data_IF_385700812344
#
_entry.id   IF_385700812344
#
_cell.length_a   1.000
_cell.length_b   1.000
_cell.length_c   1.000
_cell.angle_alpha   90.00
_cell.angle_beta   90.00
_cell.angle_gamma   90.00
#
_symmetry.space_group_name_H-M   'P 1'
#
loop_
_entity.id
_entity.type
_entity.pdbx_description
1 polymer ?
#
# COMPACT_ATOMS: atom_id res chain seq x y z
N UNK A 1 -24.38 36.16 -0.99
CA UNK A 1 -23.45 35.88 -0.07
C UNK A 1 -23.59 33.93 -0.06
N UNK A 2 -24.73 33.02 -0.71
CA UNK A 2 -24.13 32.39 -1.12
C UNK A 2 -22.72 31.70 -1.51
N UNK A 3 -22.47 31.83 -2.25
CA UNK A 3 -21.46 31.99 -3.40
C UNK A 3 -19.68 31.40 -2.23
N UNK A 4 -19.68 32.20 -1.58
CA UNK A 4 -18.51 32.19 -0.27
C UNK A 4 -18.69 31.00 0.51
N UNK A 5 -19.75 30.68 1.04
CA UNK A 5 -20.31 29.65 1.57
C UNK A 5 -19.65 27.88 1.19
N UNK A 6 -20.31 28.12 -0.19
CA UNK A 6 -20.07 26.99 -1.28
C UNK A 6 -18.49 27.21 -1.53
N UNK A 7 -17.98 27.83 -1.65
CA UNK A 7 -16.20 28.00 -1.48
C UNK A 7 -15.87 27.08 -0.10
N UNK A 8 -16.24 27.93 0.99
CA UNK A 8 -15.83 27.15 2.16
C UNK A 8 -16.45 25.61 2.31
N UNK A 9 -16.83 25.36 1.91
CA UNK A 9 -17.72 23.87 2.24
C UNK A 9 -16.77 23.24 1.19
N UNK A 10 -16.40 23.43 -0.40
CA UNK A 10 -15.67 22.79 -0.94
C UNK A 10 -14.50 23.24 -0.44
N UNK A 11 -13.57 23.28 -0.37
CA UNK A 11 -12.27 23.99 0.70
C UNK A 11 -12.22 22.55 1.73
N UNK A 12 -13.51 22.65 2.95
CA UNK A 12 -13.50 21.48 3.77
C UNK A 12 -13.42 20.31 3.33
N UNK A 13 -14.41 20.30 2.39
CA UNK A 13 -14.65 18.49 1.99
C UNK A 13 -13.27 18.08 1.55
N UNK A 14 -12.35 19.16 0.70
CA UNK A 14 -11.48 19.02 -0.24
C UNK A 14 -9.94 18.87 0.84
N UNK A 15 -10.50 19.36 2.09
CA UNK A 15 -8.85 19.30 2.83
C UNK A 15 -9.22 18.08 3.72
N UNK A 16 -10.81 17.51 4.00
CA UNK A 16 -10.77 16.61 4.69
C UNK A 16 -10.78 15.11 3.76
N UNK A 17 -11.40 15.22 2.51
CA UNK A 17 -10.40 14.54 1.67
C UNK A 17 -9.12 13.70 1.35
N UNK A 18 -8.90 14.75 1.64
CA UNK A 18 -7.14 14.95 1.09
C UNK A 18 -6.40 14.21 2.55
N UNK A 19 -7.00 14.86 3.88
CA UNK A 19 -6.13 13.54 5.21
C UNK A 19 -6.72 12.80 5.22
N UNK A 20 -7.83 12.42 4.94
CA UNK A 20 -8.60 10.86 5.01
C UNK A 20 -7.75 10.12 3.80
N UNK A 21 -7.54 10.52 2.31
CA UNK A 21 -6.60 9.44 1.98
C UNK A 21 -5.45 9.43 2.23
N UNK A 22 -4.56 10.73 2.70
CA UNK A 22 -3.11 10.93 3.19
C UNK A 22 -2.75 9.74 3.81
N UNK A 23 -3.58 9.81 5.13
CA UNK A 23 -3.51 8.95 5.89
C UNK A 23 -3.40 7.58 5.57
N UNK A 24 -4.65 7.65 5.13
CA UNK A 24 -4.97 6.18 4.71
C UNK A 24 -3.59 5.32 3.89
N UNK A 25 -2.40 6.17 3.43
CA UNK A 25 -2.08 5.70 2.37
C UNK A 25 -0.49 5.69 3.17
N UNK A 26 -0.12 6.74 4.18
CA UNK A 26 0.79 6.42 4.89
C UNK A 26 0.69 5.42 6.03
N UNK A 27 -0.72 4.98 6.65
CA UNK A 27 -0.81 4.20 7.35
C UNK A 27 -1.06 2.79 6.74
N UNK A 28 -1.37 2.76 5.33
CA UNK A 28 -1.09 1.26 4.66
C UNK A 28 0.50 0.88 4.54
N UNK A 29 1.33 1.83 3.96
CA UNK A 29 2.41 1.56 3.85
C UNK A 29 3.66 1.55 5.09
N UNK A 30 3.01 1.96 6.27
CA UNK A 30 3.84 1.33 8.08
C UNK A 30 3.07 0.23 8.29
N UNK A 31 2.21 -0.42 7.89
CA UNK A 31 1.61 -1.57 8.74
C UNK A 31 1.84 -2.58 7.24
N UNK A 32 2.60 -2.52 6.37
CA UNK A 32 3.02 -3.57 5.75
C UNK A 32 4.30 -3.36 5.73
N UNK A 33 4.84 -2.63 6.65
CA UNK A 33 6.56 -2.74 6.86
C UNK A 33 7.48 -2.27 5.71
N UNK A 34 6.72 -2.00 4.51
CA UNK A 34 7.53 -1.38 3.21
C UNK A 34 8.59 -0.10 3.78
N UNK A 35 8.37 0.78 4.51
CA UNK A 35 9.14 1.79 4.69
C UNK A 35 10.59 1.16 5.74
N UNK A 36 10.29 0.43 6.91
CA UNK A 36 10.67 -0.39 7.66
C UNK A 36 11.73 -1.15 6.79
N UNK A 37 11.26 -1.60 5.72
CA UNK A 37 11.85 -2.71 5.01
C UNK A 37 12.61 -2.11 3.80
N UNK A 38 12.47 -1.14 3.01
CA UNK A 38 13.69 -0.26 2.68
C UNK A 38 14.59 0.48 3.08
N UNK A 39 14.37 0.70 4.64
CA UNK A 39 15.41 1.25 5.84
C UNK A 39 16.38 0.39 6.03
N UNK A 40 16.04 -1.11 6.49
CA UNK A 40 16.78 -1.96 6.31
C UNK A 40 17.39 -2.76 5.11
N UNK A 41 16.76 -2.51 4.30
CA UNK A 41 17.75 -3.11 3.23
C UNK A 41 19.13 -1.99 2.47
N UNK A 42 18.77 -0.70 3.20
CA UNK A 42 19.48 0.18 2.89
C UNK A 42 20.39 0.73 3.91
N UNK A 43 20.24 0.00 5.27
CA UNK A 43 20.91 -0.23 6.40
C UNK A 43 21.14 1.00 6.68
N UNK A 44 20.16 1.43 6.93
CA UNK A 44 19.99 3.22 7.19
C UNK A 44 18.43 3.28 8.28
N UNK A 45 18.56 2.58 9.11
CA UNK A 45 16.97 2.51 10.17
C UNK A 45 17.47 4.27 10.82
N UNK A 46 18.84 4.74 10.88
CA UNK A 46 18.79 6.08 11.78
C UNK A 46 17.91 7.14 10.92
N UNK A 47 17.99 7.02 9.84
CA UNK A 47 16.91 8.33 8.87
C UNK A 47 15.67 7.38 8.22
N UNK A 48 14.79 6.98 9.02
CA UNK A 48 13.67 6.31 8.82
C UNK A 48 12.57 7.43 8.92
N UNK A 49 12.76 8.48 8.97
CA UNK A 49 11.91 9.87 9.17
C UNK A 49 12.11 10.70 7.67
N UNK A 50 13.52 10.18 6.93
CA UNK A 50 13.89 10.64 5.66
C UNK A 50 13.25 10.02 4.33
N UNK A 51 13.05 8.54 4.61
CA UNK A 51 11.87 7.78 3.93
C UNK A 51 10.67 8.15 3.78
N UNK A 52 10.01 8.35 5.11
CA UNK A 52 8.81 8.97 4.88
C UNK A 52 8.28 10.24 4.65
N UNK A 53 9.23 10.89 4.86
CA UNK A 53 9.45 12.35 3.84
C UNK A 53 9.44 12.42 2.18
N UNK A 54 10.16 11.32 1.98
CA UNK A 54 10.47 10.90 0.68
C UNK A 54 9.05 10.03 -0.14
N UNK A 55 8.54 9.78 0.43
CA UNK A 55 7.05 9.15 0.37
C UNK A 55 5.95 10.26 0.25
N UNK A 56 6.01 10.93 1.05
CA UNK A 56 5.52 11.92 1.19
C UNK A 56 5.25 13.13 0.33
N UNK A 57 6.64 13.08 -0.18
CA UNK A 57 7.35 14.12 -1.16
C UNK A 57 6.93 13.97 -2.99
N UNK A 58 7.06 12.31 -2.90
CA UNK A 58 6.82 12.03 -4.03
C UNK A 58 5.18 11.80 -4.62
N UNK A 59 4.50 11.46 -3.44
CA UNK A 59 2.87 11.63 -3.64
C UNK A 59 2.54 13.04 -3.59
N UNK A 60 2.90 13.74 -3.25
CA UNK A 60 2.42 15.27 -3.30
C UNK A 60 3.15 15.75 -4.73
N UNK A 61 4.52 15.33 -5.54
CA UNK A 61 5.08 15.34 -6.81
C UNK A 61 3.80 14.80 -7.75
N UNK A 62 3.59 13.37 -7.77
CA UNK A 62 2.30 12.94 -8.62
C UNK A 62 1.57 13.55 -9.10
N UNK A 63 0.99 13.69 -7.60
CA UNK A 63 -0.52 14.08 -7.59
C UNK A 63 -0.61 15.79 -8.19
N UNK A 64 0.14 16.41 -7.98
CA UNK A 64 0.47 17.58 -8.84
C UNK A 64 0.65 17.66 -9.93
N UNK A 65 0.97 17.05 -10.62
CA UNK A 65 1.47 16.22 -12.17
C UNK A 65 0.30 15.74 -12.79
N UNK A 66 -0.33 14.57 -11.89
CA UNK A 66 -2.16 14.74 -12.37
C UNK A 66 -2.76 15.74 -12.39
N UNK A 67 -2.75 16.46 -11.58
CA UNK A 67 -3.85 17.90 -11.24
C UNK A 67 -3.62 18.59 -12.74
N UNK A 68 -2.20 18.63 -13.02
CA UNK A 68 -2.04 19.54 -14.16
C UNK A 68 -1.90 18.84 -15.24
N UNK A 69 -2.33 17.59 -15.80
CA UNK A 69 -2.26 16.30 -16.69
C UNK A 69 -0.81 16.95 -17.49
N UNK A 70 0.15 16.76 -16.78
CA UNK A 70 1.77 17.04 -17.11
C UNK A 70 1.73 16.06 -18.20
N UNK A 71 2.20 16.74 -19.70
CA UNK A 71 2.31 15.29 -20.15
C UNK A 71 3.81 15.35 -20.86
N UNK A 72 4.13 14.59 -20.20
CA UNK A 72 5.76 14.37 -20.11
C UNK A 72 6.64 13.47 -21.77
N UNK A 73 7.30 14.07 -22.51
CA UNK A 73 7.86 13.96 -23.75
C UNK A 73 8.93 13.13 -23.39
N UNK A 74 9.08 12.12 -22.37
CA UNK A 74 10.27 11.45 -22.13
C UNK A 74 11.01 10.23 -23.20
N UNK A 75 12.27 10.58 -23.11
CA UNK A 75 12.66 9.23 -23.67
C UNK A 75 12.39 8.21 -23.16
N UNK A 76 12.18 7.05 -24.40
CA UNK A 76 11.84 5.85 -24.00
C UNK A 76 12.25 4.45 -22.95
N UNK A 77 13.58 4.92 -22.80
CA UNK A 77 14.80 4.70 -21.81
C UNK A 77 13.79 4.82 -20.18
N UNK A 78 13.50 6.01 -19.82
CA UNK A 78 12.26 5.94 -18.83
C UNK A 78 11.46 5.88 -18.50
N UNK A 79 10.33 5.50 -19.04
CA UNK A 79 9.28 4.50 -19.33
C UNK A 79 10.33 3.23 -18.62
N UNK A 80 11.18 2.52 -19.27
CA UNK A 80 11.78 0.97 -18.80
C UNK A 80 12.70 1.69 -16.92
N UNK A 81 13.12 2.41 -16.98
CA UNK A 81 13.31 2.95 -15.64
C UNK A 81 12.68 3.27 -14.39
N UNK A 82 11.17 4.18 -14.55
CA UNK A 82 10.19 4.22 -14.07
C UNK A 82 9.27 2.86 -13.87
N UNK A 83 9.08 1.97 -15.39
CA UNK A 83 8.69 0.48 -14.73
C UNK A 83 9.26 -0.56 -13.57
N UNK A 84 10.89 -0.31 -13.50
CA UNK A 84 11.83 -0.94 -12.86
C UNK A 84 11.05 -0.40 -11.11
N UNK A 85 11.17 1.04 -11.02
CA UNK A 85 10.61 1.25 -9.63
C UNK A 85 9.51 0.76 -9.49
N UNK A 86 8.42 0.99 -10.22
CA UNK A 86 6.85 0.69 -10.35
C UNK A 86 7.00 -0.93 -9.94
N UNK A 87 7.92 -1.78 -10.36
CA UNK A 87 7.73 -3.53 -10.10
C UNK A 87 8.39 -3.51 -8.78
N UNK A 88 9.73 -2.93 -8.40
CA UNK A 88 10.22 -3.07 -6.80
C UNK A 88 9.16 -2.89 -6.10
N UNK A 89 8.91 -1.85 -6.17
CA UNK A 89 7.46 -1.28 -5.34
C UNK A 89 6.50 -2.47 -5.24
N UNK A 90 5.97 -2.93 -6.38
CA UNK A 90 4.69 -3.84 -6.22
C UNK A 90 5.48 -5.24 -5.79
N UNK A 91 6.68 -5.52 -5.74
CA UNK A 91 7.17 -6.83 -5.35
C UNK A 91 7.17 -6.80 -4.09
N UNK A 92 8.20 -5.95 -3.24
CA UNK A 92 7.86 -5.37 -2.17
C UNK A 92 6.51 -5.34 -0.77
N UNK A 93 5.44 -5.10 -2.00
CA UNK A 93 4.23 -5.35 -1.37
C UNK A 93 3.83 -6.23 -1.45
N UNK A 94 4.31 -7.49 -2.36
CA UNK A 94 4.07 -9.04 -2.55
C UNK A 94 4.46 -9.52 -1.34
N UNK A 95 6.02 -9.55 -1.12
CA UNK A 95 6.56 -10.08 -0.14
C UNK A 95 6.39 -9.09 1.23
N UNK A 96 5.80 -8.21 1.29
CA UNK A 96 5.09 -7.89 2.53
C UNK A 96 3.61 -8.47 2.97
N UNK A 97 2.99 -8.45 1.89
CA UNK A 97 1.82 -9.59 2.20
C UNK A 97 2.40 -10.73 2.50
N UNK A 98 2.84 -11.40 1.89
CA UNK A 98 3.35 -12.97 2.07
C UNK A 98 4.30 -13.04 3.71
N UNK A 99 5.12 -11.98 3.94
CA UNK A 99 5.45 -11.71 5.46
C UNK A 99 4.36 -12.02 6.39
N UNK A 100 3.23 -10.82 6.17
CA UNK A 100 2.32 -10.80 7.53
C UNK A 100 1.20 -11.95 7.29
N UNK A 101 1.09 -12.41 6.03
CA UNK A 101 0.39 -13.81 5.90
C UNK A 101 0.70 -14.81 6.96
N UNK A 102 2.78 -14.88 6.78
CA UNK A 102 3.41 -15.92 7.29
C UNK A 102 3.66 -15.38 9.02
N UNK A 103 3.00 -14.48 9.65
CA UNK A 103 3.27 -14.51 10.66
C UNK A 103 1.27 -15.03 11.81
N UNK A 104 0.63 -15.02 11.09
CA UNK A 104 -0.16 -16.31 11.90
C UNK A 104 -0.04 -17.41 11.81
N UNK A 105 0.28 -18.25 11.31
CA UNK A 105 1.01 -19.10 12.14
C UNK A 105 2.17 -19.19 12.73
N UNK A 106 2.68 -18.18 12.99
CA UNK A 106 3.96 -17.87 14.32
C UNK A 106 3.29 -16.76 15.40
N UNK A 107 1.81 -16.21 15.32
CA UNK A 107 1.07 -15.95 16.46
C UNK A 107 0.92 -17.35 17.05
N UNK A 108 0.05 -18.64 15.87
CA UNK A 108 -0.74 -19.26 16.86
C UNK A 108 0.29 -20.36 17.43
N UNK A 109 1.48 -20.70 17.40
CA UNK A 109 2.06 -20.92 17.47
C UNK A 109 2.75 -20.68 19.32
N UNK A 110 3.26 -19.33 19.07
CA UNK A 110 3.44 -17.97 20.20
C UNK A 110 2.28 -18.43 21.31
N UNK A 111 1.00 -18.66 20.89
CA UNK A 111 0.24 -18.78 21.69
C UNK A 111 -0.54 -19.97 22.36
N UNK A 112 0.47 -21.04 22.18
CA UNK A 112 0.03 -22.28 22.39
C UNK A 112 -0.45 -23.35 21.54
N UNK A 113 -1.02 -22.83 20.17
CA UNK A 113 -2.63 -23.27 19.71
C UNK A 113 -1.18 -24.93 18.66
N UNK A 114 -0.01 -25.20 18.88
CA UNK A 114 0.72 -25.70 18.13
C UNK A 114 -0.12 -27.26 17.58
N UNK A 115 -1.01 -27.85 18.53
CA UNK A 115 -1.91 -28.39 18.11
C UNK A 115 -2.81 -28.28 16.73
N UNK A 116 -3.17 -27.14 16.81
CA UNK A 116 -4.19 -26.59 15.89
C UNK A 116 -3.74 -25.71 14.41
N UNK A 117 -2.49 -26.16 14.38
CA UNK A 117 -1.95 -24.89 13.23
C UNK A 117 -2.14 -25.74 11.92
N UNK A 118 -2.48 -27.06 11.89
CA UNK A 118 -2.83 -27.81 11.01
C UNK A 118 -4.36 -26.80 10.62
N UNK A 119 -5.44 -27.20 11.64
CA UNK A 119 -6.58 -27.12 11.00
C UNK A 119 -6.62 -24.97 10.75
N UNK A 120 -5.85 -24.45 10.90
CA UNK A 120 -5.82 -23.04 10.66
C UNK A 120 -5.10 -22.61 9.32
N UNK A 121 -4.32 -23.80 9.19
CA UNK A 121 -3.49 -23.55 7.85
C UNK A 121 -4.82 -24.44 6.84
N UNK A 122 -5.13 -25.59 7.05
CA UNK A 122 -6.43 -25.74 5.95
C UNK A 122 -7.65 -24.81 6.11
N UNK A 123 -7.98 -24.35 7.37
CA UNK A 123 -8.94 -23.23 6.89
C UNK A 123 -8.47 -21.82 5.84
N UNK A 124 -7.67 -21.30 6.17
CA UNK A 124 -6.70 -20.55 5.05
C UNK A 124 -6.77 -21.23 3.92
N UNK A 125 -6.02 -22.76 2.72
CA UNK A 125 -6.17 -23.19 2.32
C UNK A 125 -7.68 -23.43 1.27
N UNK A 126 -8.22 -23.87 1.92
CA UNK A 126 -10.01 -23.75 2.05
C UNK A 126 -10.56 -22.66 1.54
N UNK A 127 -10.47 -21.36 2.30
CA UNK A 127 -10.56 -19.98 1.97
C UNK A 127 -10.40 -19.59 0.18
N UNK A 128 -9.04 -20.01 0.71
CA UNK A 128 -8.34 -19.43 -1.22
C UNK A 128 -9.13 -20.30 -2.02
N UNK A 129 -8.87 -21.40 -1.95
CA UNK A 129 -9.85 -22.66 -2.81
C UNK A 129 -11.17 -22.14 -3.50
N UNK A 130 -11.91 -21.43 -2.13
CA UNK A 130 -13.06 -21.32 -2.42
C UNK A 130 -13.72 -19.66 -3.23
N UNK A 131 -12.40 -19.25 -2.68
CA UNK A 131 -12.37 -17.71 -2.93
C UNK A 131 -11.83 -17.68 -4.82
N UNK A 132 -10.99 -18.46 -4.86
CA UNK A 132 -10.75 -18.98 -6.55
C UNK A 132 -12.11 -19.84 -7.48
N UNK A 133 -12.58 -20.29 -6.67
CA UNK A 133 -14.11 -21.14 -7.71
C UNK A 133 -15.16 -20.00 -7.82
N UNK A 134 -15.32 -19.01 -6.77
CA UNK A 134 -16.50 -18.08 -6.70
C UNK A 134 -15.96 -16.87 -7.51
N UNK A 135 -14.60 -16.47 -7.66
CA UNK A 135 -13.82 -15.50 -9.13
C UNK A 135 -14.17 -16.59 -10.26
N UNK A 136 -13.92 -17.58 -10.09
CA UNK A 136 -13.84 -18.68 -11.79
C UNK A 136 -15.26 -18.63 -12.39
N UNK A 137 -16.21 -19.07 -11.27
CA UNK A 137 -17.59 -18.88 -11.35
C UNK A 137 -18.06 -17.75 -12.37
N UNK A 138 -17.89 -16.76 -11.59
CA UNK A 138 -18.33 -15.25 -11.84
C UNK A 138 -19.27 -15.03 -11.54
N UNK A 139 -19.70 -15.39 -10.30
CA UNK A 139 -20.68 -15.03 -9.38
C UNK A 139 -20.57 -13.58 -8.34
N UNK A 140 -19.00 -13.37 -9.18
CA UNK A 140 -18.85 -11.29 -8.50
C UNK A 140 -18.89 -10.35 -9.46
N UNK A 141 -18.92 -10.81 -10.61
CA UNK A 141 -19.20 -10.14 -11.74
C UNK A 141 -20.74 -9.57 -12.72
#
# INVERSE_FOLDING_TARGET
>A
MSEWAGGLVLAFIGLAGGLAVGSGMVAFLVVLDIIPRLAQITRSYRHMRRYEGAVVIGSLFFTFTDFFEWTYGLFPMAAAFFGLFAGCFVGMLAAALTEVINVLPILAKRIGMEAYMIWLLMAMIFGKVLGSIIDWIGVLN
#
